data_IF_353302492207
#
_entry.id   IF_353302492207
#
_cell.length_a   1.000
_cell.length_b   1.000
_cell.length_c   1.000
_cell.angle_alpha   90.00
_cell.angle_beta   90.00
_cell.angle_gamma   90.00
#
_symmetry.space_group_name_H-M   'P 1'
#
loop_
_entity.id
_entity.type
_entity.pdbx_description
1 polymer ?
#
# COMPACT_ATOMS: atom_id res chain seq x y z
N UNK A 1 -4.40 -26.90 5.57
CA UNK A 1 -3.86 -25.49 5.19
C UNK A 1 -3.54 -24.77 6.88
N UNK A 2 -2.86 -24.08 7.02
CA UNK A 2 -2.14 -23.08 8.21
C UNK A 2 -2.30 -21.61 8.01
N UNK A 3 -2.52 -20.79 8.61
CA UNK A 3 -1.55 -19.81 9.11
C UNK A 3 -0.52 -19.43 9.29
N UNK A 4 0.69 -18.70 9.15
CA UNK A 4 1.89 -18.87 9.32
C UNK A 4 2.37 -17.26 9.61
N UNK A 5 3.60 -16.70 10.60
CA UNK A 5 3.93 -15.73 10.61
C UNK A 5 4.53 -15.42 9.22
N UNK A 6 4.34 -14.11 8.68
CA UNK A 6 5.24 -13.74 7.32
C UNK A 6 6.15 -13.71 7.09
N UNK A 7 7.39 -13.61 8.36
CA UNK A 7 8.46 -14.05 8.44
C UNK A 7 8.97 -15.05 8.07
N UNK A 8 8.71 -16.08 8.29
CA UNK A 8 8.89 -17.54 8.21
C UNK A 8 8.66 -18.18 7.02
N UNK A 9 9.85 -18.77 6.87
CA UNK A 9 9.55 -20.21 5.26
C UNK A 9 8.67 -21.20 5.89
N UNK A 10 7.54 -20.50 6.88
CA UNK A 10 6.24 -21.43 7.51
C UNK A 10 6.23 -23.17 7.81
N UNK A 11 7.89 -23.57 8.11
CA UNK A 11 8.19 -24.35 9.18
C UNK A 11 7.78 -24.25 10.45
N UNK A 12 7.71 -23.30 10.91
CA UNK A 12 7.52 -23.31 12.16
C UNK A 12 6.45 -24.15 12.91
N UNK A 13 6.52 -24.13 14.14
CA UNK A 13 5.84 -25.20 15.23
C UNK A 13 4.82 -24.15 15.38
N UNK A 14 4.46 -23.31 15.18
CA UNK A 14 3.17 -22.15 15.61
C UNK A 14 2.41 -22.26 14.35
N UNK A 15 2.54 -23.15 13.51
CA UNK A 15 1.36 -23.23 12.55
C UNK A 15 -0.02 -23.24 13.46
N UNK A 16 -1.20 -22.06 12.97
CA UNK A 16 -2.26 -22.24 13.25
C UNK A 16 -3.62 -23.24 11.94
N UNK A 17 -3.87 -24.20 12.43
CA UNK A 17 -4.42 -25.30 11.45
C UNK A 17 -5.51 -23.90 11.01
N UNK A 18 -6.42 -24.14 9.88
CA UNK A 18 -7.35 -23.82 9.31
C UNK A 18 -8.38 -24.60 9.33
N UNK A 19 -9.79 -24.50 10.36
CA UNK A 19 -10.52 -25.26 10.15
C UNK A 19 -11.17 -26.13 8.94
N UNK A 20 -11.30 -26.71 8.58
CA UNK A 20 -11.77 -27.98 7.90
C UNK A 20 -12.72 -27.08 6.98
N UNK A 21 -14.18 -26.68 7.71
CA UNK A 21 -15.11 -25.67 6.59
C UNK A 21 -14.30 -24.72 6.11
N UNK A 22 -13.63 -24.04 6.63
CA UNK A 22 -13.29 -22.90 6.23
C UNK A 22 -12.21 -22.98 5.42
N UNK A 23 -11.29 -23.55 5.14
CA UNK A 23 -10.28 -24.17 4.27
C UNK A 23 -10.87 -24.93 3.10
N UNK A 24 -12.20 -25.67 3.32
CA UNK A 24 -13.21 -25.95 2.11
C UNK A 24 -13.63 -25.20 0.84
N UNK A 25 -14.49 -23.96 1.78
CA UNK A 25 -14.92 -22.61 1.75
C UNK A 25 -13.95 -21.61 0.67
N UNK A 26 -12.75 -21.54 0.75
CA UNK A 26 -11.78 -20.69 0.43
C UNK A 26 -11.80 -21.69 -0.76
N UNK A 27 -11.68 -22.86 -1.39
CA UNK A 27 -11.27 -23.72 -2.21
C UNK A 27 -12.05 -23.59 -3.22
N UNK A 28 -13.51 -23.81 -2.73
CA UNK A 28 -14.38 -23.82 -3.39
C UNK A 28 -14.71 -22.23 -3.99
N UNK A 29 -14.44 -21.23 -3.61
CA UNK A 29 -14.61 -19.85 -4.13
C UNK A 29 -13.35 -19.44 -4.52
N UNK A 30 -12.29 -19.99 -4.58
CA UNK A 30 -11.22 -19.47 -5.51
C UNK A 30 -11.49 -20.64 -7.10
N UNK A 31 -12.06 -21.94 -6.69
CA UNK A 31 -12.16 -22.69 -8.12
C UNK A 31 -13.49 -22.19 -9.01
N UNK A 32 -13.84 -21.34 -8.39
CA UNK A 32 -15.40 -21.05 -8.95
C UNK A 32 -16.56 -21.65 -8.55
N UNK A 33 -16.51 -22.33 -8.02
CA UNK A 33 -17.60 -23.39 -7.03
C UNK A 33 -18.08 -23.00 -5.84
N UNK A 34 -17.46 -21.66 -5.47
CA UNK A 34 -18.44 -21.30 -4.14
C UNK A 34 -19.57 -20.45 -3.97
N UNK A 35 -20.09 -21.04 -2.93
CA UNK A 35 -21.11 -19.62 -2.66
C UNK A 35 -21.07 -18.21 -2.03
N UNK A 36 -21.95 -17.24 -1.91
CA UNK A 36 -21.82 -15.92 -1.31
C UNK A 36 -20.97 -16.23 0.33
N UNK A 37 -21.47 -17.29 1.12
CA UNK A 37 -20.79 -17.35 2.14
C UNK A 37 -19.43 -18.01 2.10
N UNK A 38 -19.10 -18.64 1.14
CA UNK A 38 -18.02 -18.55 0.60
C UNK A 38 -16.82 -18.05 1.07
N UNK A 39 -17.52 -16.90 -0.23
CA UNK A 39 -16.76 -15.67 -0.33
C UNK A 39 -16.48 -15.09 1.06
N UNK A 40 -17.67 -14.52 1.78
CA UNK A 40 -17.51 -13.94 3.05
C UNK A 40 -16.46 -14.96 3.94
N UNK A 41 -16.53 -16.29 3.64
CA UNK A 41 -15.63 -16.82 5.04
C UNK A 41 -14.02 -16.69 4.10
N UNK A 42 -13.90 -16.54 3.38
CA UNK A 42 -12.51 -16.50 2.51
C UNK A 42 -12.06 -14.95 2.90
N UNK A 43 -13.06 -13.68 3.12
CA UNK A 43 -12.68 -12.45 2.84
C UNK A 43 -12.62 -12.23 4.39
N UNK A 44 -13.25 -13.06 5.61
CA UNK A 44 -13.10 -13.15 6.90
C UNK A 44 -11.80 -13.57 7.19
N UNK A 45 -11.39 -14.76 6.62
CA UNK A 45 -9.73 -15.18 6.57
C UNK A 45 -8.75 -14.17 6.27
N UNK A 46 -8.99 -13.49 4.96
CA UNK A 46 -7.67 -12.25 4.33
C UNK A 46 -7.75 -11.91 5.47
N UNK A 47 -8.52 -11.09 5.50
CA UNK A 47 -8.33 -9.92 6.89
C UNK A 47 -7.88 -10.04 8.03
N UNK A 48 -8.12 -11.54 8.55
CA UNK A 48 -7.54 -11.81 10.24
C UNK A 48 -5.91 -12.04 9.51
N UNK A 49 -5.86 -13.14 8.50
CA UNK A 49 -4.57 -12.83 8.35
C UNK A 49 -3.66 -12.08 8.16
N UNK A 50 -4.12 -10.69 7.58
CA UNK A 50 -3.69 -9.31 7.18
C UNK A 50 -3.62 -8.81 8.70
N UNK A 51 -4.66 -8.31 9.30
CA UNK A 51 -4.67 -7.90 10.41
C UNK A 51 -3.31 -8.97 11.84
N UNK A 52 -3.41 -10.28 11.25
CA UNK A 52 -2.77 -10.78 12.50
C UNK A 52 -1.41 -11.09 12.08
N UNK A 53 -0.89 -10.31 10.82
CA UNK A 53 0.90 -10.53 10.55
C UNK A 53 0.76 -11.83 9.58
N UNK A 54 0.19 -12.77 9.37
CA UNK A 54 0.07 -13.90 8.98
C UNK A 54 -0.13 -14.34 7.18
N UNK A 55 0.58 -15.17 7.08
CA UNK A 55 0.44 -15.74 5.30
C UNK A 55 -0.68 -17.14 5.50
N UNK A 56 -1.11 -17.67 4.27
CA UNK A 56 -1.69 -19.01 3.94
C UNK A 56 -0.51 -20.03 3.67
N UNK A 57 -0.44 -20.42 4.89
CA UNK A 57 -0.01 -22.20 4.30
C UNK A 57 -0.07 -23.15 3.46
N UNK A 58 -0.16 -23.56 2.35
CA UNK A 58 -1.10 -24.96 1.40
C UNK A 58 -0.64 -25.90 1.88
N UNK A 59 -1.41 -26.61 2.36
CA UNK A 59 -1.05 -28.28 2.51
C UNK A 59 -0.70 -29.03 1.61
N UNK A 60 -0.93 -28.92 0.35
CA UNK A 60 -0.59 -29.88 -0.49
C UNK A 60 0.66 -30.80 -0.63
N UNK A 61 2.10 -30.43 -0.26
CA UNK A 61 3.23 -31.01 -0.05
C UNK A 61 3.18 -31.59 1.13
N UNK A 62 2.28 -31.68 2.12
CA UNK A 62 2.14 -32.67 3.17
C UNK A 62 2.67 -31.79 4.45
N UNK A 63 2.45 -32.16 5.66
CA UNK A 63 2.70 -31.13 6.88
C UNK A 63 4.83 -31.48 7.40
N UNK A 64 5.07 -31.82 6.74
CA UNK A 64 6.72 -32.45 7.04
C UNK A 64 7.25 -31.20 5.93
N UNK A 65 7.00 -31.34 4.75
CA UNK A 65 7.36 -30.30 3.59
C UNK A 65 7.55 -28.32 4.07
N UNK A 66 8.43 -28.08 3.40
CA UNK A 66 8.31 -26.39 3.50
C UNK A 66 6.84 -26.41 2.49
N UNK A 67 6.08 -25.73 3.24
CA UNK A 67 4.69 -25.28 2.24
C UNK A 67 4.95 -24.33 1.35
N UNK A 68 3.86 -24.65 0.33
CA UNK A 68 4.34 -22.82 -0.98
C UNK A 68 3.10 -22.29 0.05
N UNK A 69 3.37 -20.93 -0.25
CA UNK A 69 2.46 -19.99 0.44
C UNK A 69 1.67 -19.11 -0.05
N UNK A 70 0.58 -18.38 -0.11
CA UNK A 70 -0.16 -17.77 -0.30
C UNK A 70 -0.47 -16.53 0.55
N UNK A 71 -0.51 -15.25 -0.04
CA UNK A 71 -0.61 -14.19 0.82
C UNK A 71 -1.82 -13.12 0.28
N UNK A 72 -2.66 -12.91 1.19
CA UNK A 72 -3.67 -12.02 0.86
C UNK A 72 -2.76 -10.57 0.43
N UNK A 73 -3.05 -10.33 -1.26
CA UNK A 73 -2.93 -9.06 -1.54
C UNK A 73 -4.43 -8.22 -1.52
N UNK A 74 -4.13 -6.99 -1.77
CA UNK A 74 -5.36 -5.77 -2.41
C UNK A 74 -4.65 -5.11 -3.71
N UNK A 75 -6.06 -5.53 -4.84
CA UNK A 75 -5.93 -5.29 -5.88
C UNK A 75 -6.56 -4.31 -6.02
N UNK A 76 -6.26 -2.41 -5.38
CA UNK A 76 -7.03 -1.70 -5.52
C UNK A 76 -7.60 -1.07 -6.84
N UNK A 77 -7.80 -1.19 -8.36
CA UNK A 77 -8.67 -1.00 -9.33
C UNK A 77 -9.97 -1.72 -9.48
N UNK A 78 -9.68 -3.24 -9.00
CA UNK A 78 -10.48 -4.08 -8.95
C UNK A 78 -11.23 -3.89 -7.62
N UNK A 79 -10.94 -2.99 -6.62
CA UNK A 79 -11.14 -2.96 -5.15
C UNK A 79 -11.86 -4.31 -4.35
N UNK A 80 -10.69 -5.59 -4.46
CA UNK A 80 -10.78 -7.39 -4.39
C UNK A 80 -9.84 -7.25 -4.02
N UNK A 81 -9.89 -8.47 -2.40
CA UNK A 81 -8.60 -9.52 -1.97
C UNK A 81 -8.26 -10.24 -3.06
N UNK A 82 -7.17 -10.77 -3.40
CA UNK A 82 -6.80 -11.76 -4.38
C UNK A 82 -5.35 -12.49 -3.77
N UNK A 83 -5.61 -13.82 -4.15
CA UNK A 83 -4.21 -14.69 -3.12
C UNK A 83 -3.15 -15.10 -4.18
N UNK A 84 -2.06 -14.32 -4.08
CA UNK A 84 -0.80 -14.39 -4.37
C UNK A 84 -0.21 -15.22 -4.13
N UNK A 85 0.55 -16.27 -4.39
CA UNK A 85 1.64 -17.01 -4.62
C UNK A 85 3.19 -16.64 -4.25
N UNK A 86 3.34 -16.90 -3.45
CA UNK A 86 5.08 -16.04 -3.13
C UNK A 86 5.74 -17.30 -3.59
N UNK A 87 6.26 -16.96 -4.95
CA UNK A 87 7.26 -18.02 -5.71
C UNK A 87 8.85 -18.04 -5.64
N UNK A 88 9.75 -18.47 -5.16
CA UNK A 88 10.99 -17.97 -5.03
C UNK A 88 12.05 -19.29 -5.52
N UNK A 89 13.17 -18.78 -5.39
CA UNK A 89 14.42 -20.39 -5.29
C UNK A 89 14.33 -21.01 -3.60
N UNK A 90 14.01 -20.06 -2.76
CA UNK A 90 13.90 -20.58 -1.47
C UNK A 90 12.26 -21.72 -0.89
N UNK A 91 10.78 -20.80 -2.06
CA UNK A 91 9.63 -21.23 -1.72
C UNK A 91 9.47 -22.61 -2.84
N UNK A 92 8.72 -23.50 -1.93
CA UNK A 92 8.98 -24.35 -3.00
C UNK A 92 7.32 -24.28 -4.36
N UNK A 93 7.01 -24.93 -5.08
CA UNK A 93 5.27 -24.43 -5.98
C UNK A 93 4.17 -25.58 -4.79
N UNK A 94 3.21 -25.51 -5.66
CA UNK A 94 2.27 -25.83 -5.11
C UNK A 94 2.34 -27.35 -6.50
N UNK A 95 1.64 -28.41 -5.85
CA UNK A 95 1.37 -30.03 -6.89
C UNK A 95 0.78 -29.11 -7.85
N UNK A 96 0.69 -29.86 -9.02
CA UNK A 96 -0.02 -30.27 -10.20
C UNK A 96 -1.42 -30.36 -9.78
N UNK A 97 -2.35 -31.04 -9.10
CA UNK A 97 -3.35 -31.03 -8.70
C UNK A 97 -3.55 -30.28 -7.80
N UNK A 98 -2.87 -29.34 -6.70
CA UNK A 98 -3.34 -28.34 -6.23
C UNK A 98 -4.39 -27.41 -6.96
N UNK A 99 -5.36 -26.75 -6.16
CA UNK A 99 -6.21 -26.31 -7.04
C UNK A 99 -5.89 -24.32 -7.21
N UNK A 100 -4.48 -24.15 -6.21
CA UNK A 100 -3.96 -23.07 -5.84
C UNK A 100 -2.83 -23.23 -7.15
N UNK A 101 -2.37 -24.06 -8.12
CA UNK A 101 -1.26 -23.99 -9.03
C UNK A 101 -1.61 -24.06 -10.14
N UNK A 102 -0.66 -23.11 -10.27
CA UNK A 102 -0.63 -22.74 -12.00
C UNK A 102 0.60 -22.59 -12.58
N UNK A 103 0.95 -22.35 -14.03
CA UNK A 103 1.85 -22.38 -14.56
C UNK A 103 2.86 -21.05 -14.37
N UNK A 104 3.92 -20.98 -14.22
CA UNK A 104 4.52 -19.65 -14.08
C UNK A 104 4.89 -19.39 -15.63
N UNK A 105 4.30 -18.18 -16.00
CA UNK A 105 4.38 -17.10 -17.07
C UNK A 105 6.25 -16.93 -17.08
N UNK A 106 7.15 -17.54 -18.40
CA UNK A 106 8.14 -17.05 -18.21
C UNK A 106 7.99 -15.52 -18.10
N UNK A 107 8.81 -14.81 -17.46
CA UNK A 107 8.85 -13.01 -17.65
C UNK A 107 9.21 -12.54 -19.11
N UNK A 108 7.94 -12.53 -19.28
CA UNK A 108 8.24 -11.77 -20.85
C UNK A 108 8.37 -10.14 -20.45
N UNK A 109 9.02 -9.43 -20.47
CA UNK A 109 9.91 -8.05 -20.32
C UNK A 109 8.57 -7.33 -21.23
N UNK A 110 7.59 -7.24 -21.24
CA UNK A 110 6.51 -6.47 -21.75
C UNK A 110 7.09 -4.67 -21.39
N UNK A 111 6.37 -4.28 -22.79
CA UNK A 111 6.91 -2.80 -22.61
C UNK A 111 7.53 -2.32 -21.45
N UNK A 112 8.74 -1.87 -20.49
CA UNK A 112 9.40 -1.17 -20.55
C UNK A 112 8.68 0.56 -20.82
N UNK A 113 7.67 1.07 -20.28
CA UNK A 113 7.30 2.47 -20.22
C UNK A 113 8.62 3.22 -20.30
N UNK A 114 9.06 3.95 -21.50
CA UNK A 114 10.19 4.73 -21.46
C UNK A 114 9.90 5.89 -20.59
N UNK A 115 11.54 6.39 -19.71
CA UNK A 115 11.62 7.09 -18.88
C UNK A 115 11.12 8.71 -19.64
N UNK A 116 10.52 8.78 -20.98
CA UNK A 116 10.44 10.13 -21.23
C UNK A 116 9.06 10.22 -21.46
N UNK A 117 8.30 8.46 -21.17
CA UNK A 117 7.09 8.68 -21.29
C UNK A 117 5.97 9.93 -20.40
N UNK A 118 5.59 10.74 -20.44
CA UNK A 118 4.69 11.85 -19.28
C UNK A 118 3.50 10.59 -18.56
N UNK A 119 3.95 10.90 -17.18
CA UNK A 119 2.89 10.48 -16.63
C UNK A 119 1.17 10.95 -16.49
N UNK A 120 0.38 10.47 -16.23
CA UNK A 120 -0.44 11.35 -16.40
C UNK A 120 -1.33 11.89 -15.01
N UNK A 121 -1.58 13.40 -14.61
CA UNK A 121 -1.47 13.42 -13.72
C UNK A 121 -2.75 13.06 -12.91
N UNK A 122 -2.95 13.05 -11.58
CA UNK A 122 -3.75 12.30 -10.93
C UNK A 122 -5.11 13.05 -10.67
N UNK A 123 -6.16 12.06 -11.45
CA UNK A 123 -7.46 13.46 -11.16
C UNK A 123 -8.21 12.76 -9.94
N UNK A 124 -9.29 13.25 -9.64
CA UNK A 124 -10.17 12.92 -8.55
C UNK A 124 -9.93 13.23 -7.47
N UNK A 125 -9.94 12.87 -6.19
CA UNK A 125 -9.85 13.07 -4.35
C UNK A 125 -8.19 13.43 -4.03
N UNK A 126 -7.59 13.62 -3.80
CA UNK A 126 -6.43 13.33 -2.93
C UNK A 126 -6.19 12.21 -1.95
N UNK A 127 -6.51 11.26 -2.45
CA UNK A 127 -6.75 9.78 -1.74
C UNK A 127 -5.76 8.96 -2.30
N UNK A 128 -5.59 7.88 -1.31
CA UNK A 128 -4.14 6.83 -1.41
C UNK A 128 -5.17 4.95 -0.77
N UNK A 129 -5.80 5.41 -0.06
CA UNK A 129 -6.52 4.36 0.64
C UNK A 129 -7.86 4.44 0.49
N UNK A 130 -8.39 2.71 0.14
CA UNK A 130 -9.45 2.72 -0.60
C UNK A 130 -10.15 2.11 0.95
N UNK A 131 -11.84 1.85 1.28
CA UNK A 131 -12.04 0.99 2.12
C UNK A 131 -11.28 -0.38 1.70
N UNK A 132 -11.39 -0.89 3.11
CA UNK A 132 -11.22 -2.62 2.93
C UNK A 132 -12.28 -3.07 1.64
N UNK A 133 -12.05 -4.12 1.21
CA UNK A 133 -12.61 -4.28 0.20
C UNK A 133 -13.55 -5.91 0.99
N UNK A 134 -14.74 -5.94 0.33
CA UNK A 134 -15.64 -6.51 0.72
C UNK A 134 -15.25 -8.07 -0.28
N UNK A 135 -14.94 -8.52 -1.21
CA UNK A 135 -14.80 -8.96 -2.15
C UNK A 135 -13.42 -9.81 -1.93
N UNK A 136 -13.36 -11.04 -2.67
CA UNK A 136 -12.02 -12.05 -3.02
C UNK A 136 -11.87 -12.50 -4.05
N UNK A 137 -11.53 -12.28 -5.04
CA UNK A 137 -10.96 -12.55 -6.48
C UNK A 137 -11.45 -14.21 -6.12
N UNK A 138 -11.50 -14.64 -7.48
CA UNK A 138 -11.89 -16.62 -8.19
C UNK A 138 -10.14 -16.47 -8.56
N UNK A 139 -9.81 -18.02 -8.77
CA UNK A 139 -8.77 -18.13 -9.51
C UNK A 139 -9.33 -17.49 -11.23
N UNK A 140 -8.04 -16.68 -11.71
CA UNK A 140 -8.62 -15.80 -13.01
C UNK A 140 -9.05 -17.41 -14.05
N UNK A 141 -9.58 -16.73 -15.13
CA UNK A 141 -9.85 -17.45 -16.05
C UNK A 141 -8.95 -17.41 -17.22
N UNK A 142 -8.37 -17.07 -17.32
CA UNK A 142 -7.08 -16.98 -18.59
C UNK A 142 -5.91 -17.34 -17.87
N UNK A 143 -4.77 -18.09 -18.39
CA UNK A 143 -3.63 -17.95 -18.27
C UNK A 143 -3.02 -16.64 -18.88
N UNK A 144 -3.54 -15.94 -18.36
CA UNK A 144 -3.09 -14.40 -18.59
C UNK A 144 -1.89 -14.58 -17.80
N UNK A 145 -0.69 -14.49 -18.39
CA UNK A 145 0.91 -14.50 -18.34
C UNK A 145 0.49 -13.84 -16.82
N UNK A 146 1.35 -13.99 -15.68
CA UNK A 146 1.37 -12.89 -13.98
C UNK A 146 3.00 -11.95 -14.55
N UNK A 147 1.51 -10.86 -15.20
CA UNK A 147 2.41 -9.91 -16.32
C UNK A 147 2.96 -9.63 -14.87
N UNK A 148 4.38 -10.17 -14.58
CA UNK A 148 5.71 -9.72 -13.73
C UNK A 148 6.31 -8.26 -13.89
N UNK A 149 5.88 -7.90 -15.09
CA UNK A 149 6.43 -6.51 -15.66
C UNK A 149 6.31 -5.53 -14.23
N UNK A 150 7.11 -5.33 -13.12
CA UNK A 150 7.38 -3.92 -12.84
C UNK A 150 7.28 -3.00 -13.60
N UNK A 151 6.06 -2.58 -14.77
CA UNK A 151 5.91 -1.67 -15.15
C UNK A 151 6.53 -0.51 -13.83
N UNK A 152 7.37 0.56 -14.41
CA UNK A 152 8.07 1.23 -13.53
C UNK A 152 6.93 2.50 -13.88
N UNK A 153 5.98 2.45 -12.95
CA UNK A 153 4.77 3.28 -13.40
C UNK A 153 5.45 3.89 -11.60
N UNK A 154 5.80 5.71 -11.78
CA UNK A 154 5.35 6.10 -10.77
C UNK A 154 4.03 5.98 -9.64
N UNK A 155 4.75 5.98 -8.26
CA UNK A 155 3.58 5.56 -7.34
C UNK A 155 2.48 6.35 -7.51
N UNK A 156 1.51 6.18 -6.95
CA UNK A 156 0.28 6.92 -6.54
C UNK A 156 0.95 8.31 -5.82
N UNK A 157 0.85 8.14 -4.78
CA UNK A 157 1.55 8.70 -4.00
C UNK A 157 2.56 9.87 -3.93
N UNK A 158 3.59 9.40 -5.11
CA UNK A 158 4.62 10.40 -5.46
C UNK A 158 3.67 11.78 -6.72
N UNK A 159 3.17 11.02 -7.67
CA UNK A 159 2.15 11.64 -8.16
C UNK A 159 0.98 12.75 -7.79
N UNK A 160 0.41 12.36 -6.63
CA UNK A 160 -0.07 13.11 -5.16
C UNK A 160 0.78 14.53 -4.93
N UNK A 161 1.86 13.75 -4.81
CA UNK A 161 3.01 15.20 -4.30
C UNK A 161 3.16 15.97 -5.28
N UNK A 162 3.45 15.59 -6.49
CA UNK A 162 3.36 16.13 -7.36
C UNK A 162 2.62 17.26 -7.78
N UNK A 163 1.13 16.90 -7.87
CA UNK A 163 -0.23 17.49 -7.95
C UNK A 163 -0.24 18.63 -7.05
N UNK A 164 0.25 18.45 -5.54
CA UNK A 164 0.25 19.76 -4.74
C UNK A 164 1.51 20.60 -5.08
N UNK A 165 2.38 20.22 -5.42
CA UNK A 165 3.65 20.79 -5.70
C UNK A 165 3.18 22.14 -6.44
N UNK A 166 2.55 21.00 -7.76
CA UNK A 166 2.60 22.03 -9.05
C UNK A 166 0.88 23.16 -9.02
N UNK A 167 0.00 22.85 -7.58
CA UNK A 167 -0.80 23.30 -7.29
C UNK A 167 -0.55 24.83 -6.32
N UNK A 168 0.76 24.39 -5.43
CA UNK A 168 1.46 25.13 -4.30
C UNK A 168 2.38 26.54 -4.83
N UNK A 169 2.42 26.18 -6.87
CA UNK A 169 3.31 26.43 -7.06
C UNK A 169 4.95 26.42 -6.67
N UNK A 170 5.42 25.86 -6.04
CA UNK A 170 6.50 25.08 -5.41
C UNK A 170 7.54 24.85 -6.74
N UNK A 171 6.85 24.16 -7.39
CA UNK A 171 8.01 23.94 -8.35
C UNK A 171 8.83 24.65 -9.67
N UNK A 172 8.21 26.04 -9.63
CA UNK A 172 8.53 26.76 -10.25
C UNK A 172 9.99 27.45 -9.88
N UNK A 173 11.24 27.84 -10.26
CA UNK A 173 12.56 28.35 -10.19
C UNK A 173 12.34 29.48 -10.76
N UNK A 174 12.37 30.57 -9.92
CA UNK A 174 12.98 32.38 -10.02
C UNK A 174 14.10 32.15 -10.89
N UNK A 175 14.18 33.21 -12.27
CA UNK A 175 15.10 33.39 -12.81
C UNK A 175 16.25 33.90 -12.21
N UNK A 176 17.60 33.60 -12.12
CA UNK A 176 18.97 34.14 -11.30
C UNK A 176 18.97 35.52 -11.48
N UNK A 177 18.54 36.25 -11.54
CA UNK A 177 18.32 37.57 -11.99
C UNK A 177 17.89 38.04 -10.87
N UNK A 178 16.32 37.53 -10.45
CA UNK A 178 15.34 37.88 -9.43
C UNK A 178 15.96 38.04 -7.92
N UNK A 179 17.53 37.44 -7.85
CA UNK A 179 17.40 37.25 -5.97
C UNK A 179 16.77 36.60 -5.43
N UNK A 180 15.68 36.06 -5.57
CA UNK A 180 14.60 35.49 -5.28
C UNK A 180 15.33 34.93 -3.47
N UNK A 181 14.82 35.18 -2.35
CA UNK A 181 15.43 34.16 -1.12
C UNK A 181 14.11 33.25 -1.03
N UNK A 182 14.39 32.07 -1.65
CA UNK A 182 13.64 30.47 -1.16
C UNK A 182 13.52 30.72 0.44
N UNK A 183 12.54 30.31 1.23
CA UNK A 183 12.25 29.73 2.14
C UNK A 183 11.05 28.65 2.61
N UNK A 184 12.14 27.51 2.82
CA UNK A 184 11.01 26.31 3.37
C UNK A 184 9.76 26.61 4.24
N UNK A 185 10.11 27.05 4.98
CA UNK A 185 8.67 27.88 5.73
C UNK A 185 7.51 28.24 4.30
N UNK A 186 7.58 29.38 3.73
CA UNK A 186 7.20 29.55 3.04
C UNK A 186 6.42 28.96 1.96
N UNK A 187 7.17 27.76 1.21
CA UNK A 187 7.15 26.34 0.53
C UNK A 187 5.86 25.89 1.40
N UNK A 188 6.11 25.25 2.82
CA UNK A 188 5.40 24.44 2.88
C UNK A 188 4.00 24.86 3.39
N UNK A 189 3.83 26.81 3.68
CA UNK A 189 3.22 27.15 4.29
C UNK A 189 1.86 27.24 2.61
N UNK A 190 2.44 27.32 1.59
CA UNK A 190 1.72 27.54 0.02
C UNK A 190 1.33 26.15 -0.45
N UNK A 191 1.98 24.94 0.19
CA UNK A 191 1.38 23.46 0.29
C UNK A 191 -0.26 23.52 0.82
N UNK A 192 0.09 24.00 2.19
CA UNK A 192 -1.02 24.33 3.41
C UNK A 192 -2.34 25.14 2.46
N UNK A 193 -1.64 25.74 1.77
CA UNK A 193 -2.90 26.97 0.97
C UNK A 193 -3.41 26.08 -0.03
N UNK A 194 -2.78 25.45 -1.12
CA UNK A 194 -3.25 24.82 -2.15
C UNK A 194 -3.67 23.41 -1.22
N UNK A 195 -3.62 22.78 -0.41
CA UNK A 195 -4.27 21.87 0.35
C UNK A 195 -5.95 22.11 0.83
N UNK A 196 -6.19 23.35 0.55
CA UNK A 196 -7.51 23.75 1.53
C UNK A 196 -8.09 24.34 0.19
N UNK A 197 -8.14 24.35 -1.24
CA UNK A 197 -8.37 23.86 -2.11
C UNK A 197 -8.50 22.56 -2.99
N UNK A 198 -8.24 21.64 -2.40
CA UNK A 198 -8.15 20.23 -2.98
C UNK A 198 -8.80 19.37 -2.29
N UNK A 199 -9.67 18.22 -2.71
CA UNK A 199 -10.66 18.04 -1.98
C UNK A 199 -9.91 16.19 -1.50
N UNK A 200 -10.11 15.60 0.02
CA UNK A 200 -9.27 14.84 -0.33
C UNK A 200 -10.35 13.39 -0.14
N UNK A 201 -12.00 13.89 0.10
CA UNK A 201 -13.04 12.78 -0.44
C UNK A 201 -13.97 13.92 -0.47
N UNK A 202 -15.32 13.38 -1.11
CA UNK A 202 -16.25 14.59 -1.25
C UNK A 202 -16.89 15.21 0.09
N UNK A 203 -16.74 16.63 -0.37
CA UNK A 203 -16.95 17.41 1.00
C UNK A 203 -15.75 17.56 2.28
N UNK A 204 -15.03 16.70 1.90
CA UNK A 204 -13.76 16.91 2.72
C UNK A 204 -12.46 17.85 2.14
N UNK A 205 -12.33 18.42 2.78
CA UNK A 205 -10.75 19.50 2.13
C UNK A 205 -9.77 18.93 2.84
N UNK A 206 -8.70 18.95 1.79
CA UNK A 206 -7.49 18.23 2.32
C UNK A 206 -7.18 18.99 3.68
N UNK A 207 -6.74 19.86 3.54
CA UNK A 207 -6.47 20.91 4.62
C UNK A 207 -7.04 20.61 6.08
N UNK A 208 -8.15 19.98 6.03
CA UNK A 208 -8.44 19.42 7.21
C UNK A 208 -7.80 18.09 8.11
N UNK A 209 -7.25 17.19 7.44
CA UNK A 209 -6.16 16.27 7.42
C UNK A 209 -4.63 16.35 6.76
N UNK A 210 -4.27 17.90 6.56
CA UNK A 210 -2.66 17.80 5.87
C UNK A 210 -1.89 18.75 7.04
N UNK A 211 -0.91 18.07 7.16
CA UNK A 211 0.51 18.65 8.10
C UNK A 211 1.69 18.55 7.52
N UNK A 212 2.42 19.46 7.79
CA UNK A 212 3.61 20.04 6.85
C UNK A 212 5.31 19.82 8.21
N UNK A 213 5.09 19.17 9.10
CA UNK A 213 5.76 18.53 10.06
C UNK A 213 5.18 17.76 10.78
N UNK A 214 6.59 16.83 11.65
CA UNK A 214 6.47 15.93 12.48
C UNK A 214 5.30 15.74 13.83
N UNK A 215 5.35 16.90 14.40
CA UNK A 215 4.89 17.26 15.77
C UNK A 215 3.37 16.75 16.04
N UNK A 216 2.28 16.66 15.08
CA UNK A 216 1.31 16.09 15.03
C UNK A 216 1.33 14.55 14.82
N UNK A 217 2.01 13.91 15.06
CA UNK A 217 2.45 12.24 14.98
C UNK A 217 2.74 12.06 16.17
N UNK A 218 3.38 12.80 16.53
CA UNK A 218 4.22 12.73 18.05
C UNK A 218 3.12 12.80 18.84
N UNK A 219 1.93 14.18 18.92
CA UNK A 219 1.03 14.19 19.91
C UNK A 219 0.61 13.68 19.36
N UNK A 220 0.19 12.93 18.99
CA UNK A 220 -1.33 11.94 18.37
C UNK A 220 -2.72 13.25 17.82
N UNK A 221 -1.90 13.98 17.52
CA UNK A 221 -3.08 15.30 16.53
C UNK A 221 -3.65 14.49 15.67
N UNK A 222 -2.47 13.85 14.99
CA UNK A 222 -3.13 13.07 13.04
C UNK A 222 -4.24 12.07 13.61
N UNK A 223 -4.02 11.76 14.65
CA UNK A 223 -4.94 10.27 14.77
C UNK A 223 -6.30 10.82 15.83
N UNK A 224 -6.28 11.70 16.51
CA UNK A 224 -7.26 12.12 16.89
C UNK A 224 -8.22 13.21 15.83
N UNK A 225 -7.54 13.94 15.25
CA UNK A 225 -7.79 14.46 13.50
C UNK A 225 -8.64 13.50 13.16
N UNK A 226 -8.37 12.67 12.62
CA UNK A 226 -8.88 11.54 11.98
C UNK A 226 -9.73 10.59 12.24
N UNK A 227 -10.30 10.46 13.68
CA UNK A 227 -11.11 9.63 14.37
C UNK A 227 -12.32 11.06 14.42
N UNK A 228 -12.27 12.38 14.93
CA UNK A 228 -13.38 13.05 14.22
C UNK A 228 -13.36 13.39 13.10
N UNK A 229 -12.71 13.35 12.24
CA UNK A 229 -13.86 13.57 10.83
C UNK A 229 -13.97 12.34 10.03
N UNK A 230 -14.23 11.31 10.54
CA UNK A 230 -14.30 9.67 10.51
C UNK A 230 -15.86 9.45 10.78
N UNK A 231 -16.26 10.23 11.52
CA UNK A 231 -17.88 10.14 12.12
C UNK A 231 -18.96 10.69 10.87
N UNK A 232 -18.47 11.60 9.81
CA UNK A 232 -18.81 11.96 8.54
C UNK A 232 -18.25 12.05 7.61
N UNK A 233 -17.19 10.68 7.53
CA UNK A 233 -16.49 10.78 6.06
C UNK A 233 -17.79 9.78 5.24
N UNK A 234 -17.48 10.22 3.76
CA UNK A 234 -18.00 9.30 2.91
C UNK A 234 -18.15 7.77 2.94
N UNK A 235 -18.75 6.88 2.76
CA UNK A 235 -18.88 5.24 3.17
C UNK A 235 -17.66 5.10 1.93
N UNK A 236 -18.09 5.60 1.03
CA UNK A 236 -17.40 5.05 -0.26
C UNK A 236 -15.72 5.16 -0.14
N UNK A 237 -15.07 6.35 0.79
CA UNK A 237 -13.71 6.18 1.02
C UNK A 237 -13.42 6.04 2.58
N UNK A 238 -12.50 5.87 2.39
CA UNK A 238 -11.57 5.21 4.13
C UNK A 238 -11.26 6.80 4.35
N UNK A 239 -10.95 7.01 5.90
CA UNK A 239 -10.65 7.93 6.35
C UNK A 239 -9.09 8.18 6.29
N UNK A 240 -8.12 8.75 5.81
CA UNK A 240 -6.94 9.26 5.24
C UNK A 240 -6.72 10.97 5.80
N UNK A 241 -5.18 10.78 6.27
CA UNK A 241 -5.06 12.52 6.23
C UNK A 241 -3.20 12.33 5.48
N UNK A 242 -2.34 13.14 5.30
CA UNK A 242 -1.15 13.25 4.82
C UNK A 242 -0.44 14.47 5.43
N UNK A 243 1.21 13.77 5.73
CA UNK A 243 2.26 14.54 6.30
C UNK A 243 2.75 14.58 5.02
N UNK A 244 3.62 15.99 4.48
CA UNK A 244 4.49 16.59 4.05
C UNK A 244 6.17 16.90 4.36
N UNK A 245 6.58 16.32 4.42
CA UNK A 245 7.53 16.13 5.69
C UNK A 245 9.27 16.50 5.03
N UNK A 246 9.73 17.82 5.35
CA UNK A 246 11.30 17.70 5.10
C UNK A 246 12.42 16.31 5.30
N UNK A 247 12.48 15.43 4.96
CA UNK A 247 13.30 14.54 5.58
C UNK A 247 14.91 14.40 5.27
N UNK A 248 15.75 14.21 6.26
CA UNK A 248 17.49 14.48 5.82
C UNK A 248 17.38 13.22 5.73
N UNK A 249 17.60 11.70 5.85
CA UNK A 249 17.81 10.78 5.13
C UNK A 249 16.20 9.47 5.23
N UNK A 250 16.44 8.70 4.79
CA UNK A 250 15.21 7.56 4.56
C UNK A 250 16.27 6.54 4.40
N UNK A 251 15.57 5.41 5.87
CA UNK A 251 16.33 4.30 6.22
C UNK A 251 15.34 2.94 6.27
N UNK A 252 15.27 2.41 5.13
CA UNK A 252 14.34 0.97 5.37
C UNK A 252 12.85 1.72 5.29
N UNK A 253 12.20 1.88 6.06
CA UNK A 253 10.57 2.05 6.60
C UNK A 253 10.59 3.38 7.49
N UNK A 254 12.23 4.05 7.87
CA UNK A 254 11.85 5.29 8.97
C UNK A 254 12.42 6.34 7.88
N UNK A 255 11.52 7.42 8.14
CA UNK A 255 12.04 8.90 7.40
C UNK A 255 12.63 9.43 9.18
N UNK A 256 14.03 9.85 8.30
CA UNK A 256 14.52 10.84 9.59
C UNK A 256 14.16 12.59 9.23
N UNK A 257 13.34 12.91 10.52
CA UNK A 257 13.41 14.54 10.20
C UNK A 257 14.25 15.25 11.10
N UNK A 258 14.43 16.36 10.66
CA UNK A 258 15.40 17.32 11.73
C UNK A 258 14.06 17.72 12.95
N UNK A 259 15.41 17.42 13.92
CA UNK A 259 15.10 17.47 15.82
C UNK A 259 13.75 16.81 16.19
N UNK A 260 13.85 15.56 15.72
CA UNK A 260 12.93 14.98 16.25
C UNK A 260 13.36 13.84 15.88
N UNK A 261 12.51 12.58 16.74
CA UNK A 261 12.33 11.22 16.18
C UNK A 261 11.77 10.72 15.03
N UNK A 262 12.99 9.79 14.38
CA UNK A 262 12.49 8.90 13.17
C UNK A 262 10.69 8.37 12.83
N UNK A 263 10.19 9.37 11.62
CA UNK A 263 8.71 8.47 11.28
C UNK A 263 9.05 7.04 11.30
N UNK A 264 8.17 6.16 11.90
CA UNK A 264 8.20 4.64 11.37
C UNK A 264 6.59 4.68 10.24
N UNK A 265 7.43 4.09 9.09
CA UNK A 265 6.33 3.53 8.40
C UNK A 265 5.94 2.16 8.29
N UNK A 266 4.31 1.97 7.83
CA UNK A 266 3.82 0.35 8.13
C UNK A 266 4.67 -0.36 6.61
N UNK A 267 5.06 0.32 5.66
CA UNK A 267 5.64 -0.40 4.79
C UNK A 267 6.83 0.67 4.31
N UNK A 268 7.75 -0.42 3.15
CA UNK A 268 9.45 0.36 2.86
C UNK A 268 8.69 1.39 1.97
N UNK A 269 9.39 2.28 2.45
CA UNK A 269 9.22 4.02 1.68
C UNK A 269 9.75 3.26 0.01
N UNK A 270 8.83 4.02 -1.08
CA UNK A 270 9.11 3.77 -2.07
C UNK A 270 9.76 5.26 -2.39
N UNK A 271 11.01 5.53 -3.18
CA UNK A 271 11.66 6.02 -3.83
C UNK A 271 11.36 5.80 -5.44
N UNK A 272 10.91 6.83 -6.32
CA UNK A 272 10.62 6.75 -7.79
C UNK A 272 12.40 7.18 -8.07
N UNK A 273 13.23 6.61 -7.72
CA UNK A 273 14.78 6.34 -7.51
C UNK A 273 15.08 5.93 -9.25
N UNK A 274 15.24 6.74 -9.97
CA UNK A 274 15.35 6.27 -11.76
C UNK A 274 16.54 5.00 -11.36
N UNK A 275 16.21 4.25 -12.01
CA UNK A 275 16.94 3.02 -12.14
C UNK A 275 18.46 3.22 -12.40
N UNK A 276 19.27 2.96 -11.40
CA UNK A 276 21.19 3.45 -11.65
C UNK A 276 21.30 4.87 -11.02
N UNK A 277 20.36 5.66 -10.32
CA UNK A 277 21.34 6.84 -9.74
C UNK A 277 20.77 7.26 -8.56
N UNK A 278 21.36 7.43 -7.37
CA UNK A 278 21.05 6.74 -6.17
C UNK A 278 20.73 8.78 -5.64
N UNK A 279 19.68 9.50 -5.92
CA UNK A 279 19.17 10.57 -5.07
C UNK A 279 19.74 10.71 -3.61
N UNK A 280 20.55 11.61 -3.66
CA UNK A 280 21.10 11.54 -2.19
C UNK A 280 20.12 12.74 -1.75
N UNK A 281 19.47 12.58 -0.25
CA UNK A 281 18.46 14.16 0.12
C UNK A 281 19.11 15.35 0.44
N UNK A 282 18.51 16.10 0.75
CA UNK A 282 17.19 15.81 1.57
C UNK A 282 16.07 15.79 0.50
N UNK A 283 14.68 15.45 1.16
CA UNK A 283 13.83 14.64 0.28
C UNK A 283 12.56 15.78 1.13
N UNK A 284 11.97 15.65 -0.06
CA UNK A 284 10.33 15.95 0.16
C UNK A 284 9.45 14.70 0.44
N UNK A 285 9.32 14.29 1.51
CA UNK A 285 8.04 12.92 1.57
C UNK A 285 6.91 13.61 1.84
N UNK A 286 5.98 12.71 1.07
CA UNK A 286 4.54 13.00 1.15
C UNK A 286 3.91 11.26 2.01
N UNK A 287 3.60 11.17 3.63
CA UNK A 287 3.37 10.32 3.84
C UNK A 287 1.46 10.12 3.88
N UNK A 288 0.82 9.15 3.75
CA UNK A 288 -0.65 8.58 4.18
C UNK A 288 -0.49 8.03 5.18
N UNK A 289 -1.42 9.09 6.25
CA UNK A 289 -1.72 8.37 7.65
C UNK A 289 -3.56 7.70 7.34
N UNK A 290 -3.62 6.49 7.92
CA UNK A 290 -5.02 5.91 7.76
C UNK A 290 -5.46 4.98 8.89
N UNK A 291 -6.67 3.98 8.86
CA UNK A 291 -6.83 2.91 9.27
C UNK A 291 -6.12 1.67 9.36
N UNK A 292 -5.43 1.36 10.12
CA UNK A 292 -4.29 0.18 10.40
C UNK A 292 -4.59 -1.00 10.90
N UNK A 293 -4.98 -2.16 10.24
CA UNK A 293 -5.85 -2.93 11.20
C UNK A 293 -5.59 -3.82 12.17
N UNK A 294 -4.05 -3.55 11.86
CA UNK A 294 -3.09 -4.39 12.84
C UNK A 294 -2.40 -3.28 13.83
N UNK A 295 -3.16 -2.25 13.90
CA UNK A 295 -2.40 -1.61 14.95
C UNK A 295 -3.20 -0.86 15.95
N UNK A 296 -5.24 -1.09 16.03
CA UNK A 296 -6.07 -0.95 16.69
C UNK A 296 -5.92 0.70 16.25
N UNK A 297 -5.90 1.48 15.24
CA UNK A 297 -6.20 2.80 14.97
C UNK A 297 -5.56 3.22 13.79
N UNK A 298 -5.22 4.29 14.47
CA UNK A 298 -4.46 5.15 12.51
C UNK A 298 -2.98 4.88 12.97
N UNK A 299 -2.51 4.52 11.85
CA UNK A 299 -0.67 5.16 12.05
C UNK A 299 -0.47 5.23 10.04
N UNK A 300 1.25 5.34 10.51
CA UNK A 300 1.84 6.17 9.02
C UNK A 300 1.47 4.72 8.29
N UNK A 301 0.96 4.35 6.84
CA UNK A 301 0.96 3.31 6.32
C UNK A 301 1.70 3.49 5.17
N UNK A 302 2.07 4.25 4.34
CA UNK A 302 2.61 4.36 2.94
C UNK A 302 3.59 5.79 3.13
N UNK A 303 4.57 6.07 2.21
CA UNK A 303 5.45 6.83 2.04
C UNK A 303 6.10 6.81 0.61
#
# INVERSE_FOLDING_TARGET
>A
MWLIHRETDGKSRDRIPLPAPLHEALVRWYVGEGSFHDEQAGVTLVQNARIGHRWIACGCLGPDKAPPILTPAYLSEAETYYLRRLTSTKRPEHRPDCPFFRDQATNRITEVRSHNTPTDPPSGFFEVLRPAPEKLAQRPEDDSLDDRTRNASTPRLARLLWRLLDSAGCNTVAPLGMAYEWSIREEFAALGRAAGKIEIAPGVELARAFWTHARPLETNTVYGTLRALATNWPKTHAPQGFLALYAKSIKGNEIHVPDGDPVAIATRVQSPSIRGNHITGPYIVLIVAGEYPEARGYAPLRA
#
